data_IF_857711944461
#
_entry.id   IF_857711944461
#
_cell.length_a   1.000
_cell.length_b   1.000
_cell.length_c   1.000
_cell.angle_alpha   90.00
_cell.angle_beta   90.00
_cell.angle_gamma   90.00
#
_symmetry.space_group_name_H-M   'P 1'
#
loop_
_entity.id
_entity.type
_entity.pdbx_description
1 polymer ?
#
# COMPACT_ATOMS: atom_id res chain seq x y z
N UNK A 1 -31.88 29.07 14.84
CA UNK A 1 -30.65 28.26 15.20
C UNK A 1 -29.39 28.15 14.40
N UNK A 2 -28.21 28.74 15.51
CA UNK A 2 -27.52 29.15 14.44
C UNK A 2 -26.05 27.85 14.23
N UNK A 3 -25.27 27.40 13.43
CA UNK A 3 -25.05 26.52 13.27
C UNK A 3 -23.76 26.77 14.17
N UNK A 4 -23.80 25.49 14.95
CA UNK A 4 -22.77 25.62 15.66
C UNK A 4 -21.35 24.61 15.41
N UNK A 5 -20.39 25.27 14.06
CA UNK A 5 -19.21 25.16 13.44
C UNK A 5 -18.39 24.11 14.41
N UNK A 6 -18.53 24.20 15.40
CA UNK A 6 -17.19 23.90 16.62
C UNK A 6 -16.92 22.27 16.53
N UNK A 7 -15.73 21.67 16.29
CA UNK A 7 -15.57 20.22 15.81
C UNK A 7 -16.08 19.56 17.16
N UNK A 8 -16.42 19.83 18.22
CA UNK A 8 -17.00 19.41 19.17
C UNK A 8 -18.36 18.84 18.98
N UNK A 9 -19.54 20.63 18.16
CA UNK A 9 -20.30 19.77 17.94
C UNK A 9 -20.67 19.14 16.64
N UNK A 10 -19.82 18.70 15.92
CA UNK A 10 -19.67 17.96 14.50
C UNK A 10 -19.86 16.34 15.32
N UNK A 11 -19.07 15.76 16.03
CA UNK A 11 -18.76 14.64 17.06
C UNK A 11 -19.53 14.08 17.59
N UNK A 12 -20.59 15.28 18.12
CA UNK A 12 -21.59 15.23 18.91
C UNK A 12 -22.86 14.60 17.84
N UNK A 13 -22.91 15.30 16.71
CA UNK A 13 -23.87 15.34 15.75
C UNK A 13 -23.59 13.68 15.30
N UNK A 14 -22.49 13.37 14.86
CA UNK A 14 -22.02 11.88 13.77
C UNK A 14 -22.53 11.09 14.71
N UNK A 15 -22.81 10.90 16.15
CA UNK A 15 -23.17 9.90 17.13
C UNK A 15 -24.61 9.36 16.99
N UNK A 16 -25.13 10.22 15.89
CA UNK A 16 -26.96 10.43 16.16
C UNK A 16 -26.86 9.62 14.48
N UNK A 17 -25.75 9.58 13.46
CA UNK A 17 -26.08 9.89 12.27
C UNK A 17 -25.85 8.54 11.88
N UNK A 18 -26.81 8.03 10.98
CA UNK A 18 -26.60 6.63 10.45
C UNK A 18 -25.79 6.75 8.59
N UNK A 19 -25.14 5.80 8.38
CA UNK A 19 -25.08 6.05 6.81
C UNK A 19 -26.09 5.33 6.13
N UNK A 20 -26.60 5.78 5.44
CA UNK A 20 -27.23 5.01 4.41
C UNK A 20 -27.04 4.97 3.17
N UNK A 21 -27.67 4.34 2.16
CA UNK A 21 -27.15 4.30 0.52
C UNK A 21 -28.11 5.44 0.46
N UNK A 22 -27.71 5.92 -0.91
CA UNK A 22 -28.11 6.88 -1.72
C UNK A 22 -29.46 6.56 -2.34
N UNK A 23 -30.85 6.95 -1.93
CA UNK A 23 -31.79 5.89 -3.10
C UNK A 23 -31.74 6.63 -4.86
N UNK A 24 -31.07 7.27 -5.02
CA UNK A 24 -30.59 7.80 -6.33
C UNK A 24 -29.79 7.07 -7.24
N UNK A 25 -28.53 6.75 -6.69
CA UNK A 25 -27.57 6.16 -7.23
C UNK A 25 -26.78 4.94 -6.56
N UNK A 26 -27.73 4.78 -5.75
CA UNK A 26 -27.35 3.44 -4.86
C UNK A 26 -25.83 2.51 -4.97
N UNK A 27 -25.08 3.46 -4.07
CA UNK A 27 -23.98 3.86 -3.83
C UNK A 27 -22.45 4.24 -4.96
N UNK A 28 -23.50 4.28 -6.39
CA UNK A 28 -22.71 4.49 -7.59
C UNK A 28 -22.27 6.00 -7.42
N UNK A 29 -22.69 6.71 -6.43
CA UNK A 29 -21.71 8.52 -7.07
C UNK A 29 -21.96 8.94 -7.77
N UNK A 30 -22.51 8.95 -9.16
CA UNK A 30 -22.59 9.43 -9.99
C UNK A 30 -24.57 9.55 -10.37
N UNK A 31 -24.71 10.59 -11.46
CA UNK A 31 -25.63 10.71 -12.24
C UNK A 31 -26.29 9.90 -13.12
N UNK A 32 -27.31 9.12 -13.64
CA UNK A 32 -27.75 8.20 -14.45
C UNK A 32 -27.45 8.67 -15.84
N UNK A 33 -27.39 9.79 -16.35
CA UNK A 33 -26.66 9.66 -17.72
C UNK A 33 -25.12 10.19 -17.58
N UNK A 34 -24.50 9.88 -16.80
CA UNK A 34 -22.97 9.84 -16.79
C UNK A 34 -22.55 8.30 -16.62
N UNK A 35 -23.52 7.20 -16.56
CA UNK A 35 -23.66 5.62 -16.32
C UNK A 35 -24.02 5.08 -17.53
N UNK A 36 -24.65 5.60 -18.69
CA UNK A 36 -25.16 5.41 -19.72
C UNK A 36 -23.47 5.55 -20.68
N UNK A 37 -22.40 6.14 -20.54
CA UNK A 37 -21.05 5.93 -20.81
C UNK A 37 -20.68 4.43 -20.75
N UNK A 38 -20.20 3.99 -21.43
CA UNK A 38 -19.77 2.44 -21.43
C UNK A 38 -17.87 2.54 -21.82
N UNK A 39 -17.24 1.92 -21.83
CA UNK A 39 -16.00 1.09 -22.60
C UNK A 39 -16.15 -0.24 -22.46
N UNK A 40 -16.19 -0.78 -23.89
CA UNK A 40 -16.62 -2.26 -24.11
C UNK A 40 -18.16 -2.19 -23.58
N UNK A 41 -18.02 -3.05 -22.15
CA UNK A 41 -19.25 -3.47 -21.97
C UNK A 41 -19.78 -3.24 -20.44
N UNK A 42 -18.45 -2.13 -19.99
CA UNK A 42 -19.17 -1.61 -18.62
C UNK A 42 -18.73 -0.37 -18.66
N UNK A 43 -19.72 0.26 -17.82
CA UNK A 43 -19.64 1.92 -17.15
C UNK A 43 -18.29 2.16 -15.88
N UNK A 44 -17.98 3.25 -15.86
CA UNK A 44 -17.23 3.73 -14.85
C UNK A 44 -17.35 3.11 -12.74
N UNK A 45 -18.92 3.21 -13.06
CA UNK A 45 -19.12 2.83 -11.30
C UNK A 45 -18.89 0.58 -11.25
N UNK A 46 -19.06 0.54 -12.50
CA UNK A 46 -18.90 -1.54 -12.86
C UNK A 46 -17.34 -1.50 -12.80
N UNK A 47 -16.94 -0.92 -12.95
CA UNK A 47 -14.94 -0.71 -12.95
C UNK A 47 -14.37 -0.16 -11.83
N UNK A 48 -15.05 0.59 -11.04
CA UNK A 48 -14.62 1.14 -9.92
C UNK A 48 -15.04 0.13 -8.95
N UNK A 49 -15.98 -0.60 -9.12
CA UNK A 49 -16.45 -1.81 -8.17
C UNK A 49 -15.74 -3.10 -8.24
N UNK A 50 -14.97 -3.18 -9.26
CA UNK A 50 -14.20 -4.56 -9.40
C UNK A 50 -12.33 -4.19 -8.29
N UNK A 51 -12.52 -5.78 -8.08
CA UNK A 51 -11.07 -5.46 -7.35
C UNK A 51 -9.63 -5.24 -8.43
N UNK A 52 -8.71 -4.68 -7.88
CA UNK A 52 -7.67 -4.30 -8.51
C UNK A 52 -7.07 -5.40 -9.70
N UNK A 53 -7.43 -6.51 -9.08
CA UNK A 53 -6.67 -7.81 -10.00
C UNK A 53 -7.55 -7.68 -11.36
N UNK A 54 -8.89 -7.75 -11.14
CA UNK A 54 -9.98 -7.97 -11.88
C UNK A 54 -9.89 -6.79 -12.93
N UNK A 55 -9.50 -5.66 -12.25
CA UNK A 55 -9.50 -4.13 -12.68
C UNK A 55 -8.55 -4.27 -14.02
N UNK A 56 -7.69 -4.86 -13.51
CA UNK A 56 -6.30 -5.05 -14.56
C UNK A 56 -6.53 -6.02 -16.04
N UNK A 57 -7.17 -7.35 -15.49
CA UNK A 57 -7.69 -8.06 -16.87
C UNK A 57 -8.76 -7.49 -17.37
N UNK A 58 -9.69 -6.92 -17.13
CA UNK A 58 -10.43 -6.31 -17.55
C UNK A 58 -9.84 -5.02 -18.77
N UNK A 59 -8.99 -4.49 -18.16
CA UNK A 59 -8.47 -3.31 -18.93
C UNK A 59 -7.55 -4.05 -19.80
N UNK A 60 -6.82 -5.48 -20.11
CA UNK A 60 -6.35 -5.66 -20.47
C UNK A 60 -7.37 -5.93 -21.83
N UNK A 61 -8.18 -7.08 -21.60
CA UNK A 61 -9.43 -7.26 -22.43
C UNK A 61 -9.94 -6.58 -22.88
N UNK A 62 -10.47 -5.11 -22.66
CA UNK A 62 -11.04 -3.87 -23.16
C UNK A 62 -10.28 -2.90 -23.99
N UNK A 63 -8.90 -3.21 -24.16
CA UNK A 63 -7.99 -2.74 -24.84
C UNK A 63 -8.31 -3.23 -26.25
N UNK A 64 -8.34 -4.58 -26.65
CA UNK A 64 -8.53 -5.83 -27.61
C UNK A 64 -10.01 -5.11 -28.46
N UNK A 65 -11.08 -4.45 -27.76
CA UNK A 65 -12.34 -3.96 -28.25
C UNK A 65 -12.39 -2.75 -28.60
N UNK A 66 -10.91 -1.86 -28.69
CA UNK A 66 -11.39 -0.46 -29.08
C UNK A 66 -10.96 -0.14 -30.87
N UNK A 67 -11.22 0.59 -31.35
CA UNK A 67 -11.57 0.61 -32.59
C UNK A 67 -10.08 1.59 -33.04
N UNK A 68 -9.61 1.62 -34.08
CA UNK A 68 -8.28 2.41 -34.28
C UNK A 68 -7.82 3.72 -33.59
N UNK A 69 -9.11 4.09 -33.73
CA UNK A 69 -9.37 5.85 -33.16
C UNK A 69 -9.13 5.68 -31.86
N UNK A 70 -9.92 4.83 -30.95
CA UNK A 70 -10.10 4.72 -29.93
C UNK A 70 -8.64 4.08 -29.11
N UNK A 71 -8.46 3.18 -29.76
CA UNK A 71 -6.73 2.76 -29.42
C UNK A 71 -5.44 3.96 -29.48
N UNK A 72 -5.80 4.62 -30.31
CA UNK A 72 -4.50 5.63 -30.36
C UNK A 72 -4.68 6.61 -29.27
N UNK A 73 -5.98 7.05 -29.39
CA UNK A 73 -6.21 7.85 -27.69
C UNK A 73 -5.77 7.23 -26.36
N UNK A 74 -6.49 6.07 -26.15
CA UNK A 74 -6.46 5.40 -25.06
C UNK A 74 -4.51 4.73 -24.70
N UNK A 75 -3.94 4.71 -26.04
CA UNK A 75 -2.77 3.81 -25.43
C UNK A 75 -1.84 3.88 -24.34
N UNK A 76 -1.82 5.81 -24.52
CA UNK A 76 -0.60 5.92 -23.31
C UNK A 76 -1.50 6.39 -21.99
N UNK A 77 -3.41 6.61 -22.14
CA UNK A 77 -3.69 6.77 -20.83
C UNK A 77 -3.49 5.34 -20.48
N UNK A 78 -4.16 4.44 -20.91
CA UNK A 78 -3.96 2.39 -20.46
C UNK A 78 -2.59 2.41 -20.10
N UNK A 79 -1.35 2.78 -20.74
CA UNK A 79 -0.20 2.52 -19.81
C UNK A 79 -0.14 2.35 -18.64
N UNK A 80 -0.39 4.40 -18.67
CA UNK A 80 -0.37 4.56 -17.35
C UNK A 80 -1.39 4.04 -15.99
N UNK A 81 -2.29 3.61 -16.33
CA UNK A 81 -3.42 3.13 -15.60
C UNK A 81 -2.93 1.88 -15.28
N UNK A 82 -2.40 0.99 -15.94
CA UNK A 82 -1.62 -0.05 -16.10
C UNK A 82 -0.17 -0.44 -14.97
N UNK A 83 0.37 0.62 -15.06
CA UNK A 83 1.47 0.74 -14.56
C UNK A 83 1.38 1.40 -12.53
N UNK A 84 0.33 2.19 -12.40
CA UNK A 84 -0.55 1.94 -11.34
C UNK A 84 -0.85 1.36 -10.95
N UNK A 85 -1.89 0.42 -10.82
CA UNK A 85 -2.56 -0.88 -11.08
C UNK A 85 -1.78 -2.34 -10.81
N UNK A 86 -0.20 -2.43 -11.39
CA UNK A 86 0.36 -3.09 -10.75
C UNK A 86 1.66 -2.43 -9.52
N UNK A 87 1.41 -1.43 -9.78
CA UNK A 87 2.23 -0.77 -7.95
C UNK A 87 1.35 -1.08 -7.00
N UNK A 88 -0.11 -1.50 -6.78
CA UNK A 88 -1.02 -1.82 -5.79
C UNK A 88 -0.80 -3.00 -5.50
N UNK A 89 -0.64 -3.81 -6.65
CA UNK A 89 -0.69 -5.16 -6.76
C UNK A 89 1.24 -5.48 -6.28
N UNK A 90 1.70 -5.01 -6.55
CA UNK A 90 3.04 -5.58 -5.94
C UNK A 90 3.06 -4.53 -4.41
N UNK A 91 2.04 -3.91 -4.11
CA UNK A 91 2.47 -3.92 -2.30
C UNK A 91 1.02 -4.75 -2.02
N UNK A 92 0.57 -5.70 -2.36
CA UNK A 92 -0.69 -6.60 -2.21
C UNK A 92 -1.41 -5.90 -1.34
N UNK A 93 -2.19 -5.26 -2.46
CA UNK A 93 -3.53 -4.31 -2.24
C UNK A 93 -4.41 -5.04 -3.51
N UNK A 94 -4.19 -6.40 -4.07
CA UNK A 94 -5.11 -6.96 -4.98
C UNK A 94 -6.63 -7.06 -4.89
N UNK A 95 -7.05 -7.06 -3.61
CA UNK A 95 -8.26 -7.19 -3.04
C UNK A 95 -8.81 -5.83 -3.27
N UNK A 96 -8.30 -4.71 -3.07
CA UNK A 96 -9.47 -3.64 -3.42
C UNK A 96 -9.74 -3.00 -4.13
N UNK A 97 -10.83 -2.27 -4.13
CA UNK A 97 -11.69 -1.83 -5.11
C UNK A 97 -11.38 -0.08 -4.84
N UNK A 98 -11.64 0.44 -6.82
CA UNK A 98 -11.35 1.70 -6.49
C UNK A 98 -12.84 2.36 -5.88
N UNK A 99 -13.64 1.72 -5.87
CA UNK A 99 -14.98 3.03 -5.18
C UNK A 99 -14.54 2.73 -3.35
N UNK A 100 -13.73 1.72 -2.71
CA UNK A 100 -13.73 1.63 -1.45
C UNK A 100 -13.70 2.61 -0.58
N UNK A 101 -13.93 3.35 0.52
CA UNK A 101 -14.12 4.47 1.43
C UNK A 101 -12.66 4.56 2.21
N UNK A 102 -11.96 5.51 1.75
CA UNK A 102 -11.17 5.82 2.44
C UNK A 102 -11.19 5.69 4.11
N UNK A 103 -11.68 6.03 4.51
CA UNK A 103 -12.24 5.80 6.00
C UNK A 103 -12.47 4.21 6.62
N UNK A 104 -12.49 3.44 5.46
CA UNK A 104 -12.58 1.90 5.90
C UNK A 104 -11.54 1.24 5.53
N UNK A 105 -10.21 2.05 5.33
CA UNK A 105 -8.96 1.15 5.07
C UNK A 105 -8.14 1.49 6.41
N UNK A 106 -7.75 0.45 6.37
CA UNK A 106 -6.62 -0.09 7.81
C UNK A 106 -5.78 0.80 7.52
N UNK A 107 -4.76 0.77 8.81
CA UNK A 107 -3.43 1.85 8.78
C UNK A 107 -2.20 1.24 7.89
N UNK A 108 -2.28 -0.38 7.50
CA UNK A 108 -1.34 -0.80 6.66
C UNK A 108 -1.74 -0.34 5.32
N UNK A 109 -3.11 -0.52 5.03
CA UNK A 109 -4.01 -0.47 3.51
C UNK A 109 -3.43 0.75 3.20
N UNK A 110 -3.73 1.99 4.02
CA UNK A 110 -3.62 3.56 3.90
C UNK A 110 -1.86 3.77 3.67
N UNK A 111 -1.27 2.99 4.33
CA UNK A 111 0.21 3.22 4.38
C UNK A 111 0.85 2.62 2.79
N UNK A 112 0.77 1.60 2.56
CA UNK A 112 0.66 0.91 1.13
C UNK A 112 0.19 1.41 -0.07
N UNK A 113 -0.79 1.68 -0.10
CA UNK A 113 -1.60 2.78 -0.82
C UNK A 113 -0.49 4.14 -1.37
N UNK A 114 -0.45 4.66 -0.25
CA UNK A 114 0.97 5.82 -0.30
C UNK A 114 2.13 5.42 -0.60
N UNK A 115 2.71 4.14 -0.51
CA UNK A 115 3.91 3.62 -0.84
C UNK A 115 4.07 3.81 -2.98
N UNK A 116 2.95 2.66 -3.37
CA UNK A 116 2.47 2.36 -4.52
C UNK A 116 2.66 3.69 -5.14
N UNK A 117 2.11 5.13 -4.75
CA UNK A 117 1.36 6.16 -5.48
C UNK A 117 3.48 6.92 -5.20
N UNK A 118 4.21 6.56 -4.20
CA UNK A 118 5.48 7.18 -4.21
C UNK A 118 5.70 6.43 -5.54
N UNK A 119 6.14 5.22 -5.25
CA UNK A 119 6.76 4.25 -5.81
C UNK A 119 6.63 4.66 -8.21
N UNK A 120 5.10 4.93 -8.02
CA UNK A 120 4.71 5.39 -9.25
C UNK A 120 5.03 6.86 -9.56
N UNK A 121 5.72 7.73 -9.04
CA UNK A 121 5.82 8.77 -8.95
C UNK A 121 7.13 9.23 -9.90
N UNK A 122 8.37 8.21 -9.15
CA UNK A 122 9.50 7.79 -10.14
C UNK A 122 10.41 8.73 -9.75
N UNK A 123 10.02 9.79 -8.54
CA UNK A 123 11.11 10.76 -7.97
C UNK A 123 12.50 10.10 -7.28
N UNK A 124 13.33 10.80 -7.83
CA UNK A 124 14.97 10.26 -7.33
C UNK A 124 15.62 11.13 -6.21
N UNK A 125 16.45 10.55 -5.87
CA UNK A 125 17.02 11.85 -4.56
C UNK A 125 15.94 11.97 -3.34
N UNK A 126 15.08 10.96 -3.11
CA UNK A 126 14.48 10.88 -1.98
C UNK A 126 14.38 10.20 -0.59
N UNK A 127 14.12 10.69 0.51
CA UNK A 127 14.33 9.62 1.59
C UNK A 127 13.01 9.01 1.98
N UNK A 128 12.77 7.86 1.69
CA UNK A 128 11.34 7.39 2.29
C UNK A 128 11.57 6.75 3.68
N UNK A 129 10.54 6.83 4.41
CA UNK A 129 10.80 6.68 5.89
C UNK A 129 9.22 6.03 5.86
N UNK A 130 9.34 4.75 6.42
CA UNK A 130 8.14 3.37 6.59
C UNK A 130 8.35 3.04 7.62
N UNK A 131 7.30 2.70 8.70
CA UNK A 131 6.75 1.92 9.58
C UNK A 131 6.37 0.92 9.48
N UNK A 132 6.92 -0.53 9.89
CA UNK A 132 6.30 -1.55 9.94
C UNK A 132 5.56 -1.65 8.16
N UNK A 133 5.97 -1.72 7.49
CA UNK A 133 5.46 -1.86 6.06
C UNK A 133 4.66 -3.39 5.52
N UNK A 134 5.32 -3.90 6.59
CA UNK A 134 5.12 -5.43 6.15
C UNK A 134 3.21 -6.25 6.81
N UNK A 135 3.34 -5.36 7.91
CA UNK A 135 2.12 -5.15 8.71
C UNK A 135 1.24 -6.11 8.11
N UNK A 136 0.43 -7.07 8.72
CA UNK A 136 -0.31 -8.04 8.51
C UNK A 136 -0.70 -8.48 6.60
N UNK A 137 0.50 -8.44 6.18
CA UNK A 137 0.91 -9.30 5.14
C UNK A 137 1.28 -10.10 5.08
N UNK A 138 0.57 -11.53 4.40
CA UNK A 138 1.00 -12.62 3.93
C UNK A 138 2.17 -12.83 3.80
N UNK A 139 3.33 -13.69 3.97
CA UNK A 139 4.66 -14.29 3.78
C UNK A 139 4.84 -13.63 2.03
N UNK A 140 3.86 -14.45 1.02
CA UNK A 140 4.27 -14.17 -0.20
C UNK A 140 3.71 -12.96 -0.44
N UNK A 141 3.43 -11.77 -0.19
CA UNK A 141 3.12 -10.51 -0.16
C UNK A 141 4.30 -9.59 -0.12
N UNK A 142 4.81 -10.50 1.58
CA UNK A 142 6.19 -9.89 1.64
C UNK A 142 7.38 -9.72 0.77
N UNK A 143 7.63 -10.67 -0.16
CA UNK A 143 8.59 -11.05 -0.81
C UNK A 143 8.29 -9.66 -2.15
N UNK A 144 7.24 -9.49 -2.45
CA UNK A 144 6.93 -8.27 -3.82
C UNK A 144 7.01 -7.28 -3.11
N UNK A 145 6.39 -7.09 -1.67
CA UNK A 145 7.07 -5.44 -0.77
C UNK A 145 8.68 -5.35 -0.96
N UNK A 146 9.19 -6.32 -0.54
CA UNK A 146 10.65 -6.33 -0.41
C UNK A 146 11.14 -5.70 -1.60
N UNK A 147 10.65 -6.62 -3.07
CA UNK A 147 11.27 -6.20 -4.47
C UNK A 147 10.42 -4.91 -4.90
N UNK A 148 9.53 -4.34 -4.58
CA UNK A 148 9.53 -2.81 -4.52
C UNK A 148 9.61 -2.29 -3.95
N UNK A 149 10.62 -2.08 -2.76
CA UNK A 149 11.47 -1.18 -1.54
C UNK A 149 13.06 -1.04 -2.44
N UNK A 150 13.50 -2.63 -2.94
CA UNK A 150 14.35 -2.23 -3.61
C UNK A 150 14.31 -2.20 -5.03
N UNK A 151 13.43 -1.87 -6.10
CA UNK A 151 13.33 -0.86 -6.83
C UNK A 151 13.30 0.23 -6.58
N UNK A 152 12.64 0.92 -5.73
CA UNK A 152 12.73 2.09 -4.93
C UNK A 152 14.30 2.96 -4.85
N UNK A 153 14.87 1.51 -3.95
CA UNK A 153 15.96 2.22 -3.94
C UNK A 153 17.23 2.38 -5.07
N UNK A 154 16.86 1.55 -5.89
CA UNK A 154 17.89 1.02 -7.45
C UNK A 154 17.32 2.69 -7.99
N UNK A 155 16.42 2.98 -8.23
CA UNK A 155 16.52 4.60 -9.31
C UNK A 155 17.09 5.75 -8.18
N UNK A 156 17.79 5.53 -7.33
CA UNK A 156 18.92 6.15 -6.74
C UNK A 156 18.19 7.50 -5.42
N UNK A 157 16.99 6.52 -5.04
CA UNK A 157 16.33 6.88 -3.20
C UNK A 157 17.11 6.61 -2.12
N UNK A 158 17.00 6.44 -1.14
CA UNK A 158 17.53 6.25 0.34
C UNK A 158 15.90 5.56 0.62
N UNK A 159 15.99 4.34 1.69
CA UNK A 159 14.59 4.06 2.19
C UNK A 159 15.23 3.58 3.35
N UNK A 160 14.83 4.00 4.39
CA UNK A 160 14.63 3.74 6.20
C UNK A 160 13.20 3.18 6.10
N UNK A 161 13.52 1.54 6.85
CA UNK A 161 12.08 1.08 7.07
C UNK A 161 12.28 0.44 8.46
N UNK A 162 11.36 0.89 9.42
CA UNK A 162 11.39 0.18 11.22
C UNK A 162 10.68 -0.64 10.95
N UNK A 163 11.42 -2.17 11.21
CA UNK A 163 10.88 -3.45 10.54
C UNK A 163 11.16 -4.67 11.76
N UNK A 164 10.57 -5.74 12.40
CA UNK A 164 10.36 -6.55 12.54
C UNK A 164 10.66 -8.01 12.16
N UNK A 165 10.85 -8.21 10.84
CA UNK A 165 10.16 -9.13 10.08
C UNK A 165 11.30 -9.71 9.33
N UNK A 166 11.77 -10.69 9.69
CA UNK A 166 12.96 -11.31 9.19
C UNK A 166 13.49 -11.55 7.72
N UNK A 167 12.69 -11.51 7.27
CA UNK A 167 12.95 -11.75 5.86
C UNK A 167 13.42 -9.79 5.21
N UNK A 168 12.75 -9.15 5.66
CA UNK A 168 13.17 -7.54 5.57
C UNK A 168 14.17 -7.32 5.79
N UNK A 169 14.04 -7.44 7.14
CA UNK A 169 15.72 -7.30 7.66
C UNK A 169 16.66 -8.01 6.75
N UNK A 170 16.51 -9.06 6.48
CA UNK A 170 18.10 -10.00 5.97
C UNK A 170 18.04 -9.80 4.32
N UNK A 171 16.39 -8.52 4.33
CA UNK A 171 17.01 -8.09 2.76
C UNK A 171 17.29 -6.54 2.54
N UNK A 172 17.94 -6.06 3.47
CA UNK A 172 18.82 -4.98 3.50
C UNK A 172 19.58 -4.68 3.60
N UNK A 173 20.47 -3.76 2.83
CA UNK A 173 21.64 -3.06 2.85
C UNK A 173 22.41 -3.11 3.96
N UNK A 174 21.80 -2.13 5.15
CA UNK A 174 22.15 -1.95 5.73
C UNK A 174 21.32 -1.84 7.31
N UNK A 175 21.71 -1.90 8.20
CA UNK A 175 21.02 -2.64 9.63
C UNK A 175 21.62 -1.84 10.43
N UNK A 176 20.62 -1.18 11.60
CA UNK A 176 20.49 -0.31 13.02
C UNK A 176 20.30 -1.07 13.88
N UNK A 177 20.35 -1.80 14.24
CA UNK A 177 19.72 -2.45 15.39
C UNK A 177 19.35 -1.78 16.79
N UNK A 178 18.70 -1.24 17.34
CA UNK A 178 17.96 -0.35 18.63
C UNK A 178 17.85 -1.38 19.97
N UNK A 179 18.84 -1.36 20.84
CA UNK A 179 18.04 -2.03 22.28
C UNK A 179 19.08 -1.45 23.74
N UNK A 180 19.29 -2.49 24.46
CA UNK A 180 18.35 -3.84 24.40
C UNK A 180 17.53 -4.14 24.80
N UNK A 181 16.87 -3.16 25.07
CA UNK A 181 15.48 -2.95 26.20
C UNK A 181 14.60 -1.80 25.44
N UNK A 182 13.39 -1.17 25.99
CA UNK A 182 13.06 -0.01 25.90
C UNK A 182 12.35 0.68 27.15
N UNK A 183 12.10 1.94 26.24
CA UNK A 183 11.83 3.50 27.18
C UNK A 183 13.39 4.11 27.90
N UNK A 184 13.52 3.96 28.96
CA UNK A 184 14.60 4.59 29.81
C UNK A 184 15.73 3.48 29.91
N UNK A 185 15.62 2.66 29.26
CA UNK A 185 16.37 1.57 29.54
C UNK A 185 17.25 1.05 28.03
N UNK A 186 16.43 1.71 26.67
CA UNK A 186 16.63 1.38 25.59
C UNK A 186 17.16 2.52 24.51
N UNK A 187 17.24 2.63 23.62
CA UNK A 187 17.42 3.59 22.34
C UNK A 187 18.74 3.38 22.11
N UNK A 188 20.02 2.77 22.40
CA UNK A 188 21.10 2.73 22.43
C UNK A 188 21.26 1.44 21.09
N UNK A 189 22.14 2.36 20.10
CA UNK A 189 22.82 1.68 19.10
C UNK A 189 23.34 0.24 19.57
N UNK A 190 22.69 -0.61 19.20
CA UNK A 190 23.17 -2.08 19.74
C UNK A 190 24.32 -3.04 18.72
N UNK A 191 24.30 -2.86 17.19
CA UNK A 191 24.47 -3.00 16.65
C UNK A 191 24.26 -1.89 15.21
N UNK A 192 25.05 -2.10 14.04
CA UNK A 192 25.37 -0.99 13.38
C UNK A 192 26.16 -2.37 11.77
N UNK A 193 25.56 -2.42 10.40
CA UNK A 193 26.31 -3.03 9.93
C UNK A 193 25.57 -3.64 8.90
N UNK A 194 25.61 -4.47 7.74
CA UNK A 194 25.58 -5.12 7.01
C UNK A 194 24.55 -6.94 7.69
N UNK A 195 23.94 -7.60 7.14
CA UNK A 195 22.80 -8.14 7.43
C UNK A 195 24.17 -9.51 8.09
N UNK A 196 24.91 -9.79 6.76
CA UNK A 196 26.38 -10.58 7.08
C UNK A 196 27.00 -10.72 8.02
N UNK A 197 27.35 -9.20 8.98
CA UNK A 197 28.05 -8.84 9.87
C UNK A 197 26.85 -8.94 10.98
N UNK A 198 25.72 -8.85 10.86
CA UNK A 198 25.10 -8.98 12.17
C UNK A 198 24.62 -10.52 12.66
N UNK A 199 24.92 -11.49 11.42
CA UNK A 199 24.64 -12.83 11.29
C UNK A 199 25.48 -13.28 12.75
N UNK A 200 27.44 -12.41 12.36
CA UNK A 200 27.93 -12.71 13.20
C UNK A 200 28.47 -12.33 14.59
N UNK A 201 27.22 -11.62 14.87
CA UNK A 201 27.36 -10.83 16.56
C UNK A 201 26.00 -11.66 16.98
N UNK A 202 26.57 -11.45 18.71
CA UNK A 202 25.72 -11.39 19.55
C UNK A 202 24.52 -10.70 20.51
N UNK A 203 24.05 -9.63 19.34
CA UNK A 203 22.78 -9.03 20.16
C UNK A 203 21.11 -10.06 20.18
N UNK A 204 20.53 -9.60 20.54
CA UNK A 204 19.26 -10.95 20.37
C UNK A 204 18.46 -10.61 19.40
N UNK A 205 18.55 -9.61 18.60
CA UNK A 205 17.96 -9.73 17.41
C UNK A 205 19.08 -10.55 16.66
N UNK A 206 20.23 -10.65 16.43
CA UNK A 206 21.02 -11.29 15.68
C UNK A 206 21.20 -12.69 15.84
N UNK A 207 20.95 -13.36 17.26
CA UNK A 207 20.50 -14.37 17.85
C UNK A 207 19.15 -14.96 17.52
N UNK A 208 18.09 -14.37 17.02
CA UNK A 208 16.91 -14.83 16.69
C UNK A 208 17.25 -14.92 15.15
N UNK A 209 17.84 -14.18 14.63
CA UNK A 209 17.99 -14.14 12.76
C UNK A 209 18.96 -15.19 12.46
N UNK A 210 19.81 -15.62 13.52
CA UNK A 210 20.93 -17.07 13.23
C UNK A 210 20.08 -17.86 13.10
N UNK A 211 18.82 -18.13 14.24
CA UNK A 211 18.32 -19.27 14.75
C UNK A 211 18.93 -20.05 15.58
N UNK A 212 20.30 -18.89 16.52
CA UNK A 212 20.62 -19.53 17.87
C UNK A 212 19.64 -19.75 19.23
N UNK A 213 18.62 -18.56 19.04
CA UNK A 213 17.60 -18.58 19.98
C UNK A 213 16.33 -18.56 18.98
N UNK A 214 15.33 -19.22 19.40
CA UNK A 214 14.27 -19.57 19.03
C UNK A 214 12.59 -19.95 20.21
N UNK A 215 11.99 -19.63 19.52
CA UNK A 215 11.17 -19.48 20.51
C UNK A 215 10.10 -21.02 20.03
N UNK A 216 10.30 -21.39 21.58
CA UNK A 216 9.74 -22.95 21.34
C UNK A 216 8.39 -23.26 20.72
N UNK A 217 7.79 -23.73 19.87
CA UNK A 217 6.00 -23.91 19.61
C UNK A 217 6.13 -25.27 20.93
N UNK A 218 5.12 -24.82 21.94
CA UNK A 218 4.41 -25.77 22.77
C UNK A 218 3.83 -27.29 22.33
#
# INVERSE_FOLDING_TARGET
MENDDSASGQKWTEQFLATCECPECHGMRLKRESLSYKIWDKNISEVATMDISQLLEWIDAAAHHLDNKQHTIATEILKEIKTRLRFLLDVGLDYLSLNRQSTSLSGGESQRIRLATQIGSQLVNVVYILDEPSIGLHQRDNERLIKSLKELRDIGNTVIVVEHDKDMMLAADYIVDIGPKAGLNGGEVVFQGTPEQMMRTHTYTADYLSGIREIQIP
#
